data_IF_569019443367
#
_entry.id   IF_569019443367
#
_cell.length_a   1.000
_cell.length_b   1.000
_cell.length_c   1.000
_cell.angle_alpha   90.00
_cell.angle_beta   90.00
_cell.angle_gamma   90.00
#
_symmetry.space_group_name_H-M   'P 1'
#
loop_
_entity.id
_entity.type
_entity.pdbx_description
1 polymer ?
#
# COMPACT_ATOMS: atom_id res chain seq x y z
N UNK A 1 43.18 3.61 -1.77
CA UNK A 1 42.18 4.03 -0.81
C UNK A 1 40.58 3.23 -2.00
N UNK A 2 40.68 2.25 -1.48
CA UNK A 2 39.48 1.61 -2.46
C UNK A 2 39.03 0.57 -1.34
N UNK A 3 38.20 1.14 -0.40
CA UNK A 3 37.95 0.42 0.92
C UNK A 3 36.43 1.49 1.52
N UNK A 4 35.29 0.76 0.83
CA UNK A 4 34.27 1.13 1.39
C UNK A 4 32.74 0.89 0.81
N UNK A 5 32.83 -0.21 -0.26
CA UNK A 5 31.35 -0.32 -1.06
C UNK A 5 31.20 -2.10 -0.76
N UNK A 6 31.83 -3.11 0.10
CA UNK A 6 31.73 -4.26 0.77
C UNK A 6 30.90 -4.62 2.06
N UNK A 7 30.79 -3.91 2.52
CA UNK A 7 29.37 -3.72 4.16
C UNK A 7 28.51 -3.98 3.83
N UNK A 8 27.49 -3.32 2.53
CA UNK A 8 26.32 -3.25 2.57
C UNK A 8 25.38 -4.15 1.62
N UNK A 9 26.42 -5.29 1.44
CA UNK A 9 26.03 -6.32 0.64
C UNK A 9 25.72 -7.88 1.83
N UNK A 10 26.63 -7.59 3.15
CA UNK A 10 26.76 -9.19 4.20
C UNK A 10 26.34 -9.39 4.96
N UNK A 11 24.62 -8.46 4.46
CA UNK A 11 23.32 -8.94 5.82
C UNK A 11 22.25 -9.23 5.08
N UNK A 12 21.99 -9.50 3.71
CA UNK A 12 21.41 -10.30 3.21
C UNK A 12 21.85 -11.89 2.87
N UNK A 13 22.79 -12.56 2.95
CA UNK A 13 23.81 -14.06 2.95
C UNK A 13 23.25 -15.03 3.70
N UNK A 14 22.09 -14.55 4.99
CA UNK A 14 21.85 -15.67 5.55
C UNK A 14 20.51 -15.80 4.89
N UNK A 15 20.07 -16.66 4.17
CA UNK A 15 18.83 -17.31 3.06
C UNK A 15 17.73 -17.27 4.56
N UNK A 16 17.25 -16.33 4.34
CA UNK A 16 15.76 -16.51 5.78
C UNK A 16 14.67 -17.49 5.27
N UNK A 17 14.78 -18.49 6.16
CA UNK A 17 13.87 -19.65 5.79
C UNK A 17 12.68 -19.13 6.31
N UNK A 18 11.98 -19.49 5.03
CA UNK A 18 10.47 -19.12 5.45
C UNK A 18 9.68 -20.69 5.77
N UNK A 19 8.88 -20.09 7.06
CA UNK A 19 8.20 -21.18 8.06
C UNK A 19 6.80 -21.56 7.59
N UNK A 20 5.80 -21.94 8.23
CA UNK A 20 4.41 -22.18 8.72
C UNK A 20 3.88 -20.54 7.95
N UNK A 21 2.69 -20.75 7.41
CA UNK A 21 1.65 -19.50 7.26
C UNK A 21 1.43 -18.72 8.57
N UNK A 22 0.89 -17.99 8.88
CA UNK A 22 0.19 -17.15 9.79
C UNK A 22 -1.03 -16.75 9.60
N UNK A 23 -1.39 -16.21 8.39
CA UNK A 23 -2.00 -15.51 7.88
C UNK A 23 -2.43 -15.63 6.58
N UNK A 24 -3.56 -15.97 5.70
CA UNK A 24 -3.90 -15.36 4.47
C UNK A 24 -5.50 -14.39 4.40
N UNK A 25 -4.83 -13.41 3.61
CA UNK A 25 -5.82 -12.08 3.57
C UNK A 25 -6.20 -12.51 1.94
N UNK A 26 -6.74 -11.11 1.24
CA UNK A 26 -7.03 -11.18 0.20
C UNK A 26 -6.71 -11.48 -1.21
N UNK A 27 -4.97 -10.90 -0.68
CA UNK A 27 -4.36 -10.81 -2.27
C UNK A 27 -3.12 -11.51 -1.60
N UNK A 28 -2.75 -11.74 -0.40
CA UNK A 28 -1.49 -11.81 0.09
C UNK A 28 -1.70 -12.93 1.18
N UNK A 29 -0.30 -13.76 1.78
CA UNK A 29 -0.22 -14.57 2.83
C UNK A 29 0.95 -13.99 3.57
N UNK A 30 0.86 -14.02 4.94
CA UNK A 30 2.08 -13.70 5.38
C UNK A 30 2.58 -14.92 6.38
N UNK A 31 3.98 -15.75 5.97
CA UNK A 31 4.78 -16.64 6.51
C UNK A 31 5.66 -16.09 7.64
N UNK A 32 5.37 -16.75 8.68
CA UNK A 32 6.97 -16.72 9.37
C UNK A 32 8.22 -17.11 8.78
N UNK A 33 9.19 -16.31 9.84
CA UNK A 33 10.56 -16.75 9.28
C UNK A 33 11.43 -17.70 10.44
N UNK A 34 12.86 -17.90 10.00
CA UNK A 34 13.81 -18.34 11.59
C UNK A 34 13.67 -17.42 12.03
N UNK A 35 13.91 -15.78 11.59
CA UNK A 35 13.81 -14.66 12.52
C UNK A 35 12.25 -14.19 13.61
N UNK A 36 11.85 -14.33 14.48
CA UNK A 36 10.63 -13.77 15.34
C UNK A 36 10.09 -12.43 14.78
N UNK A 37 11.46 -11.73 14.85
CA UNK A 37 10.69 -9.77 14.02
C UNK A 37 10.80 -9.70 12.92
N UNK A 38 10.43 -10.64 11.89
CA UNK A 38 10.60 -10.65 10.34
C UNK A 38 9.39 -11.66 9.87
N UNK A 39 8.78 -11.16 8.71
CA UNK A 39 8.09 -12.27 7.94
C UNK A 39 8.15 -12.04 6.66
N UNK A 40 8.16 -12.83 5.73
CA UNK A 40 7.69 -13.03 4.24
C UNK A 40 6.22 -12.82 3.73
N UNK A 41 6.30 -11.88 2.78
CA UNK A 41 4.96 -11.65 2.14
C UNK A 41 5.06 -12.29 1.29
N UNK A 42 3.83 -13.00 0.93
CA UNK A 42 3.48 -13.38 -0.75
C UNK A 42 2.70 -12.89 -1.12
N UNK A 43 2.65 -12.18 -2.19
CA UNK A 43 1.87 -11.64 -3.02
C UNK A 43 1.09 -12.67 -4.28
N UNK A 44 -0.08 -12.89 -4.40
CA UNK A 44 -0.99 -14.06 -4.82
C UNK A 44 -1.39 -12.97 -6.03
N UNK A 45 -1.49 -14.10 -7.01
CA UNK A 45 -2.63 -13.54 -8.30
C UNK A 45 -4.03 -13.43 -7.84
N UNK A 46 -4.66 -13.77 -6.57
CA UNK A 46 -5.67 -13.54 -6.27
C UNK A 46 -6.64 -12.06 -6.15
N UNK A 47 -7.88 -11.49 -6.78
CA UNK A 47 -8.07 -10.52 -6.62
C UNK A 47 -9.61 -10.44 -5.97
N UNK A 48 -10.34 -9.52 -5.64
CA UNK A 48 -11.62 -9.34 -5.44
C UNK A 48 -11.95 -8.09 -4.96
N UNK A 49 -12.95 -7.66 -4.88
CA UNK A 49 -13.67 -6.41 -4.84
C UNK A 49 -15.05 -6.58 -4.20
N UNK A 50 -16.36 -5.87 -3.25
CA UNK A 50 -17.34 -5.64 -2.95
C UNK A 50 -17.35 -6.59 -2.13
N UNK A 51 -16.11 -6.63 -1.27
CA UNK A 51 -16.01 -7.74 0.19
C UNK A 51 -16.06 -8.99 -0.11
N UNK A 52 -15.63 -9.26 -1.44
CA UNK A 52 -15.57 -10.92 -1.76
C UNK A 52 -16.85 -11.55 -2.64
N UNK A 53 -17.59 -10.43 -3.13
CA UNK A 53 -18.45 -10.85 -3.78
C UNK A 53 -18.06 -11.38 -5.87
N UNK A 54 -17.15 -10.60 -5.79
CA UNK A 54 -16.35 -10.35 -7.30
C UNK A 54 -15.01 -11.13 -6.68
N UNK A 55 -14.69 -12.23 -7.14
CA UNK A 55 -13.65 -12.70 -7.16
C UNK A 55 -12.40 -13.44 -8.29
N UNK A 56 -11.39 -13.36 -8.82
CA UNK A 56 -11.07 -13.94 -10.04
C UNK A 56 -9.46 -13.97 -9.48
N UNK A 57 -8.70 -14.96 -10.56
CA UNK A 57 -7.07 -15.27 -10.32
C UNK A 57 -6.49 -14.25 -12.01
N UNK A 58 -5.65 -12.88 -11.80
CA UNK A 58 -5.34 -12.32 -12.54
C UNK A 58 -3.84 -12.82 -12.44
N UNK A 59 -3.41 -13.28 -13.77
CA UNK A 59 -2.21 -14.05 -13.76
C UNK A 59 -1.00 -12.87 -13.91
N UNK A 60 0.27 -13.11 -13.04
CA UNK A 60 1.04 -11.88 -13.02
C UNK A 60 0.67 -10.90 -11.82
N UNK A 61 -0.38 -10.68 -11.19
CA UNK A 61 -1.03 -9.61 -10.09
C UNK A 61 -0.08 -9.73 -9.30
N UNK A 62 0.36 -10.98 -8.40
CA UNK A 62 1.11 -10.88 -7.15
C UNK A 62 2.78 -10.87 -7.92
N UNK A 63 3.25 -10.73 -9.13
CA UNK A 63 4.83 -10.14 -9.21
C UNK A 63 4.43 -8.64 -9.47
N UNK A 64 3.77 -8.02 -10.29
CA UNK A 64 3.20 -6.65 -10.28
C UNK A 64 2.79 -6.22 -9.00
N UNK A 65 2.09 -6.61 -8.38
CA UNK A 65 2.28 -6.39 -7.10
C UNK A 65 3.55 -5.96 -5.91
N UNK A 66 4.06 -7.27 -6.12
CA UNK A 66 5.45 -6.79 -5.04
C UNK A 66 6.37 -6.27 -5.71
N UNK A 67 6.46 -6.52 -6.99
CA UNK A 67 7.48 -5.01 -7.38
C UNK A 67 7.40 -3.65 -7.45
N UNK A 68 5.96 -3.34 -7.66
CA UNK A 68 5.08 -2.31 -7.42
C UNK A 68 5.70 -1.84 -5.99
N UNK A 69 5.34 -2.57 -5.28
CA UNK A 69 5.03 -2.27 -3.49
C UNK A 69 6.57 -1.96 -3.18
N UNK A 70 7.43 -2.94 -3.83
CA UNK A 70 8.93 -2.69 -3.53
C UNK A 70 9.73 -1.41 -3.58
N UNK A 71 9.18 -0.94 -4.90
CA UNK A 71 9.53 0.37 -5.57
C UNK A 71 9.24 1.40 -4.75
N UNK A 72 8.30 1.16 -4.61
CA UNK A 72 7.28 2.95 -3.78
C UNK A 72 7.82 2.69 -2.31
N UNK A 73 7.79 1.09 -1.52
CA UNK A 73 8.44 1.26 -0.35
C UNK A 73 9.86 1.91 -0.12
N UNK A 74 11.30 1.49 -0.86
CA UNK A 74 12.33 2.57 -0.93
C UNK A 74 12.39 3.97 -1.47
N UNK A 75 11.25 4.24 -2.40
CA UNK A 75 11.65 5.59 -2.92
C UNK A 75 10.87 6.22 -1.15
N UNK A 76 9.67 5.87 -0.05
CA UNK A 76 9.23 6.03 0.73
C UNK A 76 10.73 6.29 1.96
N UNK A 77 11.10 5.41 2.28
CA UNK A 77 12.14 5.47 2.55
C UNK A 77 13.62 6.11 2.56
N UNK A 78 13.41 6.41 1.13
CA UNK A 78 14.66 7.45 0.93
C UNK A 78 14.10 9.10 1.75
N UNK A 79 12.83 8.97 1.16
CA UNK A 79 12.47 10.25 1.85
C UNK A 79 11.83 10.85 3.38
N UNK A 80 12.50 9.36 3.95
CA UNK A 80 12.23 9.41 5.71
C UNK A 80 10.97 8.98 5.86
N UNK A 81 10.24 8.44 5.27
CA UNK A 81 9.03 7.67 5.85
C UNK A 81 9.56 6.07 6.34
N UNK A 82 9.27 5.70 7.47
CA UNK A 82 9.84 4.10 7.78
C UNK A 82 8.89 3.51 7.59
N UNK A 83 9.65 2.30 6.80
CA UNK A 83 8.27 1.21 6.65
C UNK A 83 9.10 -0.10 6.98
N UNK A 84 8.29 -0.89 6.91
CA UNK A 84 8.64 -2.67 7.00
C UNK A 84 9.50 -2.83 6.05
N UNK A 85 9.40 -2.74 4.83
CA UNK A 85 9.83 -3.08 3.94
C UNK A 85 11.88 -3.43 3.92
N UNK A 86 12.01 -4.78 4.13
CA UNK A 86 13.51 -5.02 4.10
C UNK A 86 13.68 -5.40 3.00
N UNK A 87 13.25 -5.73 1.91
CA UNK A 87 14.03 -6.44 0.29
C UNK A 87 12.86 -7.53 0.06
N UNK A 88 13.45 -7.62 -1.51
CA UNK A 88 12.58 -8.76 -2.46
C UNK A 88 13.56 -10.05 -2.05
N UNK A 89 12.89 -10.68 -1.67
CA UNK A 89 12.93 -12.19 -1.75
C UNK A 89 13.00 -13.08 -2.74
N UNK A 90 12.15 -12.76 -4.08
CA UNK A 90 11.71 -13.35 -4.98
C UNK A 90 10.73 -12.33 -6.01
N UNK A 91 10.20 -12.96 -7.30
CA UNK A 91 9.11 -11.72 -7.59
C UNK A 91 8.17 -11.85 -6.78
N UNK A 92 7.32 -12.56 -6.07
CA UNK A 92 6.38 -12.39 -5.80
C UNK A 92 6.40 -12.33 -3.98
N UNK A 93 7.72 -12.23 -3.43
CA UNK A 93 7.83 -12.15 -1.65
C UNK A 93 8.77 -11.56 -1.37
N UNK A 94 8.44 -10.57 -0.60
CA UNK A 94 9.01 -9.31 0.22
C UNK A 94 9.22 -10.09 1.73
N UNK A 95 10.59 -9.73 2.22
CA UNK A 95 11.04 -9.77 3.64
C UNK A 95 10.65 -8.56 4.14
N UNK A 96 9.67 -8.73 5.52
CA UNK A 96 9.48 -6.79 6.27
C UNK A 96 9.66 -7.59 7.13
N UNK A 97 9.43 -6.23 8.67
CA UNK A 97 9.72 -6.37 9.48
C UNK A 97 7.87 -6.60 10.35
N UNK A 98 8.53 -7.40 11.47
CA UNK A 98 7.17 -7.69 11.99
C UNK A 98 6.33 -6.37 12.82
N UNK A 99 5.32 -6.17 12.70
CA UNK A 99 4.14 -4.70 13.00
C UNK A 99 3.79 -5.60 13.97
N UNK A 100 3.04 -4.61 15.08
CA UNK A 100 1.97 -4.84 15.80
C UNK A 100 1.02 -3.89 14.94
N UNK A 101 -0.31 -4.52 14.28
CA UNK A 101 -0.67 -3.18 13.41
C UNK A 101 -1.52 -2.71 14.54
N UNK A 102 -2.05 -1.25 13.90
CA UNK A 102 -3.16 -0.44 14.50
C UNK A 102 -4.09 -0.86 13.55
N UNK A 103 -5.16 -1.12 13.98
CA UNK A 103 -6.36 -0.99 13.15
C UNK A 103 -7.54 0.10 12.73
N UNK A 104 -6.15 0.62 12.35
CA UNK A 104 -7.26 2.00 11.53
C UNK A 104 -6.58 2.66 10.22
N UNK A 105 -6.95 2.38 9.26
CA UNK A 105 -6.33 2.34 7.97
C UNK A 105 -6.66 4.16 7.86
N UNK A 106 -5.57 4.74 7.28
CA UNK A 106 -5.57 5.70 6.53
C UNK A 106 -5.76 6.55 5.76
N UNK A 107 -6.82 7.41 4.76
CA UNK A 107 -7.00 7.57 3.51
C UNK A 107 -6.32 8.43 3.28
N UNK A 108 -6.17 9.44 2.27
CA UNK A 108 -5.95 10.44 1.50
C UNK A 108 -6.39 10.52 0.14
N UNK A 109 -7.63 11.75 0.26
CA UNK A 109 -7.81 11.69 -1.67
C UNK A 109 -7.84 13.09 -1.87
N UNK A 110 -7.16 13.13 -3.14
CA UNK A 110 -6.71 14.77 -4.05
C UNK A 110 -8.01 14.96 -4.56
N UNK A 111 -8.56 13.63 -5.24
CA UNK A 111 -9.25 14.33 -6.28
C UNK A 111 -10.83 13.13 -5.76
N UNK A 112 -12.12 13.39 -5.85
CA UNK A 112 -13.07 13.08 -5.29
C UNK A 112 -13.64 12.05 -6.18
N UNK A 113 -13.47 10.62 -5.85
CA UNK A 113 -13.82 9.44 -6.34
C UNK A 113 -14.40 8.22 -4.87
N UNK A 114 -15.06 7.28 -5.88
CA UNK A 114 -15.44 6.14 -5.34
C UNK A 114 -16.32 6.54 -3.90
N UNK A 115 -16.07 5.97 -2.81
CA UNK A 115 -16.83 5.85 -1.38
C UNK A 115 -17.16 7.75 -0.89
N UNK A 116 -16.44 8.50 -1.35
CA UNK A 116 -16.18 9.49 -0.72
C UNK A 116 -17.45 10.11 -1.51
N UNK A 117 -17.75 9.98 -2.99
CA UNK A 117 -18.72 10.67 -3.99
C UNK A 117 -20.13 10.17 -3.55
N UNK A 118 -20.18 8.64 -3.22
CA UNK A 118 -21.17 8.00 -2.77
C UNK A 118 -21.74 8.89 -1.38
N UNK A 119 -21.17 9.03 -0.30
CA UNK A 119 -21.06 9.46 0.74
C UNK A 119 -21.81 10.60 0.85
N UNK A 120 -20.84 11.50 -0.11
CA UNK A 120 -21.66 12.69 0.00
C UNK A 120 -22.39 13.29 -0.51
N UNK A 121 -23.02 12.26 -1.85
CA UNK A 121 -23.42 12.98 -3.18
C UNK A 121 -22.96 13.84 -4.02
N UNK A 122 -21.27 13.60 -4.18
CA UNK A 122 -20.96 14.98 -4.56
C UNK A 122 -20.08 13.85 -6.32
N UNK A 123 -19.59 14.82 -7.00
CA UNK A 123 -19.15 14.63 -8.15
C UNK A 123 -18.03 13.69 -8.37
N UNK A 124 -17.61 12.86 -9.19
CA UNK A 124 -15.94 11.96 -8.99
C UNK A 124 -15.38 13.31 -10.12
N UNK A 125 -14.21 13.22 -9.64
CA UNK A 125 -13.22 13.78 -10.61
C UNK A 125 -12.85 15.44 -10.12
N UNK A 126 -13.76 15.66 -8.93
CA UNK A 126 -13.05 17.28 -8.04
C UNK A 126 -11.61 17.26 -7.70
N UNK A 127 -11.14 18.06 -8.02
CA UNK A 127 -9.20 18.09 -7.03
C UNK A 127 -10.04 19.01 -5.95
N UNK A 128 -9.49 18.27 -4.83
CA UNK A 128 -9.87 19.02 -3.16
C UNK A 128 -8.24 19.15 -3.00
N UNK A 129 -8.52 20.36 -2.33
CA UNK A 129 -7.63 21.47 -1.96
C UNK A 129 -8.09 22.02 -0.68
N UNK A 130 -7.62 21.66 0.67
CA UNK A 130 -6.41 20.78 0.62
C UNK A 130 -6.98 19.04 0.30
N UNK A 131 -6.02 18.60 0.30
CA UNK A 131 -6.63 16.81 0.28
C UNK A 131 -6.99 16.65 1.68
N UNK A 132 -7.79 15.58 1.58
CA UNK A 132 -8.89 15.15 2.48
C UNK A 132 -8.12 13.83 3.24
N UNK A 133 -8.31 13.77 4.54
CA UNK A 133 -7.85 12.38 5.44
C UNK A 133 -9.09 11.93 6.38
N UNK A 134 -8.84 10.83 5.88
CA UNK A 134 -10.32 10.67 6.56
C UNK A 134 -9.58 8.29 7.20
N UNK A 135 -10.27 8.33 8.58
CA UNK A 135 -9.74 7.38 8.97
C UNK A 135 -10.80 6.27 9.22
N UNK A 136 -10.47 4.65 8.78
CA UNK A 136 -11.48 2.96 8.86
C UNK A 136 -11.35 2.64 9.65
N UNK A 137 -11.97 2.42 10.40
CA UNK A 137 -11.58 0.85 11.46
C UNK A 137 -11.36 -0.38 10.22
N UNK A 138 -10.21 -1.05 10.22
CA UNK A 138 -10.17 -2.20 10.07
C UNK A 138 -11.05 -3.41 10.24
N UNK A 139 -11.93 -3.60 9.76
CA UNK A 139 -13.19 -4.59 10.19
C UNK A 139 -13.92 -4.68 9.04
N UNK A 140 -13.70 -6.03 8.25
CA UNK A 140 -14.32 -6.44 7.21
C UNK A 140 -15.46 -7.03 7.58
N UNK A 141 -15.94 -7.54 8.50
CA UNK A 141 -17.75 -7.78 9.11
C UNK A 141 -18.19 -6.33 8.83
N UNK A 142 -17.84 -5.27 9.16
CA UNK A 142 -18.61 -4.33 9.44
C UNK A 142 -17.93 -3.23 8.22
N UNK A 143 -17.68 -3.84 7.30
CA UNK A 143 -17.08 -3.22 5.93
C UNK A 143 -15.72 -1.97 5.96
N UNK A 144 -15.32 -1.90 7.02
CA UNK A 144 -14.77 -0.66 7.38
C UNK A 144 -15.13 0.44 7.46
N UNK A 145 -15.85 0.66 8.57
CA UNK A 145 -16.72 1.44 9.22
C UNK A 145 -15.59 2.99 9.03
N UNK A 146 -16.14 4.05 8.37
CA UNK A 146 -15.42 5.46 8.76
C UNK A 146 -15.61 5.85 9.99
N UNK A 147 -14.26 6.36 10.57
CA UNK A 147 -14.44 6.80 11.79
C UNK A 147 -13.54 8.26 12.12
N UNK A 148 -13.57 8.54 13.59
CA UNK A 148 -13.00 10.01 13.55
C UNK A 148 -11.63 9.41 14.83
N UNK A 149 -10.77 10.58 14.55
CA UNK A 149 -9.79 10.32 16.41
C UNK A 149 -10.24 10.33 17.62
N UNK A 150 -11.16 10.69 17.77
CA UNK A 150 -12.54 10.39 19.06
C UNK A 150 -12.44 9.18 19.44
N UNK A 151 -13.22 8.19 18.37
CA UNK A 151 -13.14 7.25 18.40
C UNK A 151 -12.34 5.87 18.93
N UNK A 152 -11.14 6.34 17.55
CA UNK A 152 -10.10 5.45 17.50
C UNK A 152 -9.12 5.92 18.88
N UNK A 153 -9.25 6.82 19.63
CA UNK A 153 -8.40 6.42 20.97
C UNK A 153 -9.69 6.07 22.34
N UNK A 154 -11.23 6.68 22.19
CA UNK A 154 -11.80 6.04 23.17
C UNK A 154 -11.62 4.73 23.11
N UNK A 155 -12.08 4.04 22.40
CA UNK A 155 -11.98 2.44 22.08
C UNK A 155 -10.89 1.91 21.88
N UNK A 156 -9.51 2.25 22.03
CA UNK A 156 -8.11 2.24 22.55
C UNK A 156 -7.77 1.54 21.44
N UNK A 157 -7.90 1.96 20.14
CA UNK A 157 -7.40 1.10 18.82
C UNK A 157 -6.32 1.73 18.75
N UNK A 158 -5.85 3.19 18.64
CA UNK A 158 -4.73 4.09 18.74
C UNK A 158 -5.36 4.98 19.81
N UNK A 159 -3.37 5.59 20.44
CA UNK A 159 -3.55 6.66 21.16
C UNK A 159 -3.42 8.21 20.06
N UNK A 160 -3.33 9.08 21.01
CA UNK A 160 -3.79 10.15 20.20
C UNK A 160 -2.55 10.66 19.43
N UNK A 161 -1.54 10.56 20.00
CA UNK A 161 0.00 10.99 19.36
C UNK A 161 0.38 9.69 18.13
N UNK A 162 0.04 7.91 18.52
CA UNK A 162 -0.07 8.02 17.50
C UNK A 162 -0.78 7.98 16.19
N UNK A 163 -1.83 8.44 16.36
CA UNK A 163 -3.06 9.13 15.37
C UNK A 163 -2.21 10.46 14.51
N UNK A 164 -1.73 11.23 15.05
CA UNK A 164 -1.23 12.84 14.70
C UNK A 164 0.04 12.10 14.00
N UNK A 165 1.02 10.92 14.48
CA UNK A 165 2.01 10.79 14.07
C UNK A 165 1.55 9.66 12.52
N UNK A 166 0.95 9.24 12.34
CA UNK A 166 0.01 8.36 11.63
C UNK A 166 -0.17 9.34 10.25
N UNK A 167 -0.94 10.37 10.42
CA UNK A 167 -1.52 11.96 9.84
C UNK A 167 -0.11 12.52 9.37
N UNK A 168 0.61 12.55 9.47
CA UNK A 168 1.99 13.20 9.65
C UNK A 168 2.63 12.55 8.62
N UNK A 169 2.79 11.51 8.42
CA UNK A 169 3.55 10.43 7.90
C UNK A 169 2.50 10.17 6.23
N UNK A 170 1.19 9.97 7.09
CA UNK A 170 0.41 9.93 5.48
C UNK A 170 0.37 11.41 4.99
N UNK A 171 0.34 12.38 4.79
CA UNK A 171 0.57 13.38 4.35
C UNK A 171 2.54 13.76 3.52
N UNK A 172 2.49 13.34 3.89
CA UNK A 172 4.24 13.21 4.16
C UNK A 172 4.24 12.55 2.94
N UNK A 173 4.01 10.96 2.77
CA UNK A 173 3.57 9.81 1.83
C UNK A 173 3.00 10.82 0.40
N UNK A 174 1.92 11.70 0.86
CA UNK A 174 1.16 12.32 -0.29
C UNK A 174 1.72 12.85 -1.13
N UNK A 175 2.59 13.73 -0.50
CA UNK A 175 3.75 14.64 -1.41
C UNK A 175 4.46 14.12 -2.36
N UNK A 176 5.37 13.10 -1.51
CA UNK A 176 6.22 12.61 -2.25
C UNK A 176 5.38 11.24 -3.55
N UNK A 177 4.57 10.80 -3.38
CA UNK A 177 4.04 9.68 -4.13
C UNK A 177 2.98 11.01 -5.29
N UNK A 178 2.14 12.00 -5.27
CA UNK A 178 1.78 12.98 -5.59
C UNK A 178 2.93 13.52 -6.65
N UNK A 179 3.46 13.91 -6.47
CA UNK A 179 5.13 14.20 -7.63
C UNK A 179 5.52 13.32 -8.37
N UNK A 180 5.86 12.02 -7.73
CA UNK A 180 6.53 11.01 -9.07
C UNK A 180 5.39 10.25 -9.48
N UNK A 181 3.96 10.30 -9.35
CA UNK A 181 3.20 9.84 -10.24
C UNK A 181 2.38 11.16 -10.88
N UNK A 182 2.52 12.45 -10.62
CA UNK A 182 2.30 13.56 -11.94
C UNK A 182 3.61 13.46 -12.84
N UNK A 183 4.79 13.23 -12.29
CA UNK A 183 6.20 13.51 -13.37
C UNK A 183 6.11 12.05 -14.48
N UNK A 184 5.47 11.40 -13.92
CA UNK A 184 5.17 10.19 -15.10
C UNK A 184 3.74 10.32 -15.50
N UNK A 185 2.99 11.85 -15.66
CA UNK A 185 1.58 11.57 -16.67
C UNK A 185 0.86 11.17 -16.10
N UNK A 186 0.85 10.45 -14.69
CA UNK A 186 -0.37 10.02 -13.80
C UNK A 186 -1.28 11.24 -12.85
N UNK A 187 -2.02 11.00 -12.27
CA UNK A 187 -3.18 11.37 -11.21
C UNK A 187 -3.08 10.53 -9.73
N UNK A 188 -2.27 10.57 -9.23
CA UNK A 188 -2.82 9.59 -7.66
C UNK A 188 -4.47 10.47 -7.14
N UNK A 189 -4.96 9.79 -7.53
CA UNK A 189 -6.69 9.86 -6.76
C UNK A 189 -6.71 10.28 -5.34
N UNK A 190 -6.35 8.65 -4.86
CA UNK A 190 -6.43 8.52 -3.66
C UNK A 190 -5.81 7.30 -3.32
N UNK A 191 -5.30 6.96 -1.75
CA UNK A 191 -4.93 5.86 -1.57
C UNK A 191 -4.91 5.37 -0.16
N UNK A 192 -5.01 4.33 0.71
CA UNK A 192 -4.93 3.76 1.84
C UNK A 192 -3.76 3.43 2.44
N UNK A 193 -3.50 3.58 3.47
CA UNK A 193 -2.28 3.07 4.11
C UNK A 193 -2.81 2.53 5.83
N UNK A 194 -1.86 1.02 5.82
CA UNK A 194 -2.09 0.79 7.48
C UNK A 194 -0.62 0.93 8.12
N UNK A 195 -0.50 1.29 9.25
CA UNK A 195 0.40 1.54 9.72
C UNK A 195 0.28 0.26 11.00
N UNK A 196 2.04 0.06 11.94
CA UNK A 196 1.86 -0.86 12.83
C UNK A 196 2.99 0.24 13.50
N UNK A 197 2.66 -1.01 14.85
CA UNK A 197 4.35 -0.44 16.25
C UNK A 197 5.34 -1.13 16.01
N UNK A 198 6.73 -0.52 15.81
CA UNK A 198 7.79 -1.80 16.03
C UNK A 198 8.92 -0.73 16.43
N UNK A 199 9.74 -1.17 17.77
CA UNK A 199 10.71 -0.46 18.54
C UNK A 199 10.02 0.96 18.65
N UNK A 200 9.25 0.98 19.23
CA UNK A 200 8.47 2.12 19.94
C UNK A 200 8.38 3.29 18.64
N UNK A 201 8.07 3.10 16.85
CA UNK A 201 7.99 3.65 16.11
C UNK A 201 6.46 3.38 15.57
N UNK A 202 5.68 4.31 14.99
CA UNK A 202 4.82 4.18 13.96
C UNK A 202 5.06 3.78 12.76
N UNK A 203 5.46 2.89 12.19
CA UNK A 203 6.23 2.57 10.95
C UNK A 203 5.19 1.80 9.24
N UNK A 204 5.15 2.35 8.40
CA UNK A 204 4.40 1.79 7.61
C UNK A 204 4.12 0.29 6.73
N UNK A 205 3.32 -0.08 7.00
CA UNK A 205 3.18 -1.21 6.67
C UNK A 205 2.39 -1.41 5.49
N UNK A 206 1.84 -3.25 5.32
CA UNK A 206 0.67 -3.63 4.38
C UNK A 206 1.40 -3.19 3.08
N UNK A 207 1.19 -2.94 2.00
CA UNK A 207 1.27 -2.43 0.85
C UNK A 207 0.69 -1.21 0.31
N UNK A 208 1.86 -0.78 -0.43
CA UNK A 208 1.50 0.27 -1.89
C UNK A 208 1.60 -0.40 -2.91
N UNK A 209 0.23 -0.83 -3.84
CA UNK A 209 0.13 -0.96 -5.35
C UNK A 209 -1.17 -0.76 -6.08
N UNK A 210 -1.32 -0.70 -6.82
CA UNK A 210 -2.74 -0.55 -7.86
C UNK A 210 -3.87 -1.01 -7.13
N UNK A 211 -3.70 -1.68 -6.24
CA UNK A 211 -4.67 -2.96 -5.45
C UNK A 211 -5.30 -1.47 -4.44
N UNK A 212 -4.45 -0.86 -3.75
CA UNK A 212 -5.05 0.24 -2.69
C UNK A 212 -5.15 1.63 -2.65
N UNK A 213 -4.59 1.79 -4.55
CA UNK A 213 -4.77 3.31 -4.70
C UNK A 213 -5.55 2.86 -5.54
N UNK A 214 -6.27 4.86 -5.99
CA UNK A 214 -6.56 5.16 -7.22
C UNK A 214 -5.46 6.00 -8.07
N UNK A 215 -5.69 5.16 -9.55
CA UNK A 215 -4.72 6.08 -10.36
C UNK A 215 -5.20 6.34 -11.67
N UNK A 216 -5.15 7.52 -12.13
CA UNK A 216 -6.36 8.11 -13.50
C UNK A 216 -4.65 8.48 -14.30
N UNK A 217 -4.50 8.51 -15.69
CA UNK A 217 -3.76 8.95 -16.54
C UNK A 217 -4.20 10.45 -16.56
N UNK A 218 -2.97 11.38 -16.58
CA UNK A 218 -3.33 12.55 -16.49
C UNK A 218 -4.16 13.54 -17.51
N UNK A 219 -4.27 13.19 -18.66
CA UNK A 219 -4.59 13.40 -20.00
C UNK A 219 -6.21 13.52 -20.17
N UNK A 220 -6.32 11.67 -19.88
CA UNK A 220 -6.99 11.26 -20.63
C UNK A 220 -8.12 10.98 -19.34
N UNK A 221 -7.57 10.64 -18.41
CA UNK A 221 -8.64 10.51 -17.19
C UNK A 221 -8.97 9.04 -16.88
N UNK A 222 -8.26 7.91 -17.62
CA UNK A 222 -8.17 6.93 -17.68
C UNK A 222 -7.89 6.31 -16.72
N UNK A 223 -8.88 5.37 -15.89
CA UNK A 223 -8.80 4.74 -14.70
C UNK A 223 -7.38 3.78 -15.10
N UNK A 224 -6.49 3.16 -14.19
CA UNK A 224 -5.17 2.57 -14.29
C UNK A 224 -5.16 1.53 -13.01
N UNK A 225 -6.21 1.47 -12.24
CA UNK A 225 -6.02 0.96 -10.88
C UNK A 225 -6.94 -0.35 -11.08
N UNK A 226 -7.38 -0.72 -9.58
CA UNK A 226 -8.30 -1.63 -9.33
C UNK A 226 -9.56 -1.51 -9.92
N UNK A 227 -9.87 -0.31 -9.93
CA UNK A 227 -11.55 0.09 -10.49
C UNK A 227 -11.86 0.01 -11.77
N UNK A 228 -10.41 -0.78 -12.72
CA UNK A 228 -11.05 -1.74 -14.00
C UNK A 228 -11.54 -2.93 -13.32
N UNK A 229 -10.65 -3.96 -12.44
CA UNK A 229 -11.80 -4.90 -12.03
C UNK A 229 -13.21 -4.33 -11.69
N UNK A 230 -13.14 -3.75 -10.40
CA UNK A 230 -14.38 -3.67 -10.01
C UNK A 230 -15.23 -3.10 -11.39
N UNK A 231 -15.36 -1.93 -12.40
CA UNK A 231 -15.90 -2.04 -13.27
C UNK A 231 -16.06 -2.35 -14.68
N UNK A 232 -15.53 -4.39 -14.51
CA UNK A 232 -15.53 -4.73 -15.66
C UNK A 232 -14.72 -3.92 -17.01
N UNK A 233 -13.75 -3.34 -16.83
CA UNK A 233 -13.45 -2.50 -17.87
C UNK A 233 -12.10 -3.47 -18.65
N UNK A 234 -11.63 -4.79 -18.19
CA UNK A 234 -10.70 -5.04 -18.45
C UNK A 234 -9.20 -4.98 -18.46
N UNK A 235 -8.17 -5.24 -19.42
CA UNK A 235 -7.03 -5.22 -19.16
C UNK A 235 -6.31 -4.74 -17.85
N UNK A 236 -6.82 -5.34 -16.63
CA UNK A 236 -6.33 -4.66 -15.40
C UNK A 236 -4.41 -5.15 -15.45
N UNK A 237 -4.18 -6.19 -15.39
CA UNK A 237 -2.71 -6.21 -15.12
C UNK A 237 -2.05 -5.71 -16.52
N UNK A 238 -1.95 -5.92 -17.67
CA UNK A 238 -1.61 -4.79 -18.90
C UNK A 238 -1.89 -3.54 -18.29
N UNK A 239 -2.61 -2.85 -17.58
CA UNK A 239 -2.21 -1.36 -16.94
C UNK A 239 -2.07 -1.34 -15.91
N UNK A 240 -1.80 -2.39 -14.90
CA UNK A 240 -0.85 -1.74 -13.56
C UNK A 240 0.86 -2.37 -14.48
N UNK A 241 1.14 -2.90 -14.99
CA UNK A 241 2.53 -3.23 -16.08
C UNK A 241 2.65 -1.73 -16.60
N UNK A 242 1.81 -1.07 -16.99
CA UNK A 242 1.89 0.63 -17.55
C UNK A 242 2.07 1.02 -16.81
N UNK A 243 1.40 1.17 -15.36
CA UNK A 243 1.73 2.24 -14.36
C UNK A 243 3.46 2.18 -14.32
N UNK A 244 3.64 0.61 -14.10
CA UNK A 244 5.03 0.36 -13.21
C UNK A 244 6.12 1.49 -13.97
N UNK A 245 5.81 0.42 -15.51
CA UNK A 245 6.59 1.27 -16.62
C UNK A 245 7.11 2.32 -16.78
N UNK A 246 5.68 3.26 -16.28
CA UNK A 246 6.10 5.17 -16.12
C UNK A 246 6.78 5.14 -15.31
N UNK A 247 6.58 4.43 -14.40
CA UNK A 247 7.04 5.17 -13.10
C UNK A 247 8.48 4.47 -13.01
N UNK A 248 9.39 3.43 -14.04
CA UNK A 248 10.74 3.12 -14.39
C UNK A 248 10.75 1.55 -13.46
N UNK A 249 9.82 0.99 -13.52
CA UNK A 249 9.56 -0.20 -12.26
C UNK A 249 9.42 -1.61 -13.99
N UNK A 250 10.83 -2.30 -13.73
CA UNK A 250 10.76 -3.85 -14.53
C UNK A 250 10.06 -4.44 -14.14
N UNK A 251 9.61 -5.63 -15.39
CA UNK A 251 9.00 -6.70 -14.79
C UNK A 251 9.43 -7.92 -15.55
N UNK A 252 10.53 -7.72 -15.70
CA UNK A 252 10.87 -8.68 -16.52
C UNK A 252 11.65 -9.53 -15.63
#
# INVERSE_FOLDING_TARGET
MINGVAEATGRLEKVMEKREELYAGKAKSVYRTDDPERFVLVFRDDTSAFDGEKKEQLNRKGMVNNKFNAFIMEKLEAAGVPTHFEGLLSDTESLVKKLEMIPVECVVRNVSAGSLCRRLGVEEGLELNPPTFELFLKNDALHDPMVNESLAVSFGWAKADELARMKELTYKVNDVLKKLFDDAGMLLVDYKLEFGRSGGQIVLGDEFSPDGCRIWDKETRKKMDKDRFRQGLGEVIETYEEVGRRLGIKFD
#
